data_IF_435232541304
#
_entry.id   IF_435232541304
#
_cell.length_a   1.000
_cell.length_b   1.000
_cell.length_c   1.000
_cell.angle_alpha   90.00
_cell.angle_beta   90.00
_cell.angle_gamma   90.00
#
_symmetry.space_group_name_H-M   'P 1'
#
loop_
_entity.id
_entity.type
_entity.pdbx_description
1 polymer ?
#
# COMPACT_ATOMS: atom_id res chain seq x y z
N UNK A 1 16.81 22.16 -6.36
CA UNK A 1 16.35 21.94 -7.42
C UNK A 1 16.77 23.18 -8.17
N UNK A 2 16.89 23.11 -9.87
CA UNK A 2 18.29 23.55 -10.51
C UNK A 2 17.01 23.99 -12.07
N UNK A 3 17.72 24.93 -12.62
CA UNK A 3 17.36 25.47 -13.84
C UNK A 3 16.85 24.53 -14.82
N UNK A 4 16.93 23.56 -14.67
CA UNK A 4 16.89 22.54 -15.76
C UNK A 4 15.11 22.31 -15.68
N UNK A 5 14.65 21.76 -13.92
CA UNK A 5 13.34 21.33 -14.25
C UNK A 5 12.46 22.94 -14.16
N UNK A 6 12.72 24.01 -13.61
CA UNK A 6 11.81 24.98 -13.85
C UNK A 6 12.41 26.18 -15.16
N UNK A 7 11.74 25.67 -16.22
CA UNK A 7 11.90 26.78 -16.93
C UNK A 7 10.84 27.82 -17.11
N UNK A 8 11.92 28.65 -18.19
CA UNK A 8 10.87 29.92 -18.58
C UNK A 8 9.89 29.10 -19.15
N UNK A 9 8.63 30.37 -18.71
CA UNK A 9 7.34 29.89 -19.44
C UNK A 9 7.25 31.35 -20.63
N UNK A 10 6.93 30.35 -22.01
CA UNK A 10 6.96 31.48 -23.27
C UNK A 10 5.32 31.61 -23.38
N UNK A 11 4.43 30.92 -22.96
CA UNK A 11 3.00 31.17 -22.57
C UNK A 11 2.40 31.73 -22.08
N UNK A 12 3.29 32.01 -20.74
CA UNK A 12 2.28 32.97 -19.70
C UNK A 12 1.75 34.37 -20.31
N UNK A 13 1.02 35.46 -20.45
CA UNK A 13 0.47 36.60 -20.29
C UNK A 13 1.80 37.60 -19.75
N UNK A 14 2.32 37.14 -18.71
CA UNK A 14 3.39 38.10 -17.97
C UNK A 14 4.32 37.85 -18.08
N UNK A 15 5.46 38.62 -17.92
CA UNK A 15 7.10 39.01 -17.52
C UNK A 15 7.39 37.68 -16.24
N UNK A 16 8.51 36.52 -15.92
CA UNK A 16 8.93 36.44 -14.74
C UNK A 16 8.13 34.93 -14.86
N UNK A 17 6.88 34.62 -15.39
CA UNK A 17 6.07 33.11 -14.95
C UNK A 17 7.69 32.02 -15.37
N UNK A 18 7.22 30.87 -14.87
CA UNK A 18 8.14 29.91 -14.94
C UNK A 18 6.93 28.68 -15.58
N UNK A 19 7.58 27.65 -15.71
CA UNK A 19 7.02 26.36 -16.23
C UNK A 19 7.76 25.21 -15.40
N UNK A 20 7.13 23.88 -15.08
CA UNK A 20 7.44 23.02 -14.41
C UNK A 20 7.55 21.62 -15.18
N UNK A 21 8.80 21.25 -15.34
CA UNK A 21 9.37 19.82 -16.63
C UNK A 21 8.64 18.53 -15.93
N UNK A 22 7.53 18.29 -15.11
CA UNK A 22 7.01 17.07 -15.28
C UNK A 22 7.54 16.05 -15.56
N UNK A 23 7.89 15.83 -16.95
CA UNK A 23 8.58 14.75 -17.31
C UNK A 23 7.97 13.73 -17.81
N UNK A 24 6.26 14.21 -17.63
CA UNK A 24 5.16 13.00 -17.90
C UNK A 24 4.53 12.85 -19.06
N UNK A 25 4.29 12.04 -20.13
CA UNK A 25 4.03 12.36 -21.36
C UNK A 25 2.18 11.91 -21.29
N UNK A 26 2.04 13.43 -22.06
CA UNK A 26 0.32 13.55 -22.06
C UNK A 26 -0.09 13.31 -23.44
N UNK A 27 -1.38 13.02 -23.46
CA UNK A 27 -1.96 13.12 -25.07
C UNK A 27 -3.29 13.75 -24.23
N UNK A 28 -3.69 14.77 -25.21
CA UNK A 28 -5.27 15.50 -25.56
C UNK A 28 -6.27 14.18 -26.08
N UNK A 29 -7.08 13.68 -25.28
CA UNK A 29 -7.89 13.19 -25.95
C UNK A 29 -9.57 14.53 -27.22
N UNK A 30 -10.14 13.57 -27.94
CA UNK A 30 -11.58 14.14 -28.65
C UNK A 30 -11.91 15.25 -27.35
N UNK A 31 -12.22 14.53 -26.09
CA UNK A 31 -12.74 15.92 -25.62
C UNK A 31 -12.42 16.74 -25.20
N UNK A 32 -11.06 17.32 -25.03
CA UNK A 32 -10.32 18.00 -24.72
C UNK A 32 -9.63 17.70 -22.97
N UNK A 33 -9.44 16.84 -22.68
CA UNK A 33 -9.16 16.39 -21.58
C UNK A 33 -7.56 15.80 -22.14
N UNK A 34 -6.73 16.05 -20.67
CA UNK A 34 -5.21 15.65 -20.36
C UNK A 34 -5.07 13.87 -20.62
N UNK A 35 -4.80 12.83 -20.99
CA UNK A 35 -4.64 11.47 -20.80
C UNK A 35 -3.29 11.17 -20.48
N UNK A 36 -2.60 10.93 -19.35
CA UNK A 36 -1.72 10.12 -19.08
C UNK A 36 -1.51 8.91 -20.06
N UNK A 37 -0.33 9.49 -20.31
CA UNK A 37 0.12 8.61 -21.56
C UNK A 37 1.39 7.15 -20.86
N UNK A 38 2.03 8.03 -20.02
CA UNK A 38 3.32 7.04 -19.62
C UNK A 38 4.35 8.59 -18.88
N UNK A 39 5.83 8.20 -18.77
CA UNK A 39 6.40 9.05 -18.17
C UNK A 39 7.35 9.47 -20.02
N UNK A 40 8.35 10.22 -20.05
CA UNK A 40 9.04 10.30 -20.97
C UNK A 40 10.66 10.61 -20.65
N UNK A 41 10.60 9.98 -18.96
CA UNK A 41 11.75 9.54 -18.53
C UNK A 41 11.13 7.95 -17.84
N UNK A 42 12.13 7.23 -18.32
CA UNK A 42 11.96 5.43 -18.12
C UNK A 42 12.15 5.42 -16.48
N UNK A 43 11.63 6.24 -15.76
CA UNK A 43 11.62 6.42 -14.26
C UNK A 43 10.04 5.22 -14.26
N UNK A 44 10.27 4.53 -13.15
CA UNK A 44 9.31 3.71 -12.11
C UNK A 44 9.34 3.70 -10.74
N UNK A 45 7.81 3.50 -10.48
CA UNK A 45 7.93 3.43 -8.89
C UNK A 45 7.91 2.21 -8.68
N UNK A 46 8.91 1.37 -7.78
CA UNK A 46 9.04 0.47 -6.88
C UNK A 46 8.86 0.36 -5.47
N UNK A 47 7.67 -0.09 -4.59
CA UNK A 47 8.12 -0.34 -3.12
C UNK A 47 7.88 1.77 -2.58
N UNK A 48 7.33 2.29 -3.47
CA UNK A 48 7.24 3.60 -2.88
C UNK A 48 8.42 4.22 -3.27
N UNK A 49 9.48 4.04 -3.79
CA UNK A 49 10.56 4.73 -4.41
C UNK A 49 10.41 4.95 -5.94
N UNK A 50 11.06 6.19 -6.38
CA UNK A 50 10.96 6.39 -7.77
C UNK A 50 12.48 6.22 -8.19
N UNK A 51 13.06 5.03 -9.27
CA UNK A 51 13.94 4.67 -9.53
C UNK A 51 13.70 5.14 -10.90
N UNK A 52 15.50 5.47 -11.27
CA UNK A 52 15.74 5.43 -12.66
C UNK A 52 16.31 4.08 -12.92
N UNK A 53 16.24 3.44 -13.86
CA UNK A 53 16.42 1.83 -14.10
C UNK A 53 17.84 2.15 -14.90
N UNK A 54 18.00 3.12 -15.71
CA UNK A 54 19.33 3.78 -16.38
C UNK A 54 20.02 3.92 -15.43
N UNK A 55 19.84 4.62 -14.49
CA UNK A 55 20.72 4.18 -13.25
C UNK A 55 21.49 3.36 -12.75
N UNK A 56 20.99 2.22 -12.89
CA UNK A 56 20.81 0.69 -12.73
C UNK A 56 21.98 0.12 -13.78
N UNK A 57 21.27 0.12 -14.73
CA UNK A 57 22.20 -0.49 -16.15
C UNK A 57 23.33 0.46 -16.12
N UNK A 58 23.72 1.83 -15.89
CA UNK A 58 24.89 2.90 -15.85
C UNK A 58 26.18 2.25 -14.61
N UNK A 59 25.37 1.91 -13.67
CA UNK A 59 26.04 1.53 -12.51
C UNK A 59 27.02 -0.47 -13.13
N UNK A 60 25.61 -0.76 -13.79
CA UNK A 60 26.12 -2.34 -14.11
C UNK A 60 27.07 -2.25 -14.92
N UNK A 61 26.85 -1.53 -16.17
CA UNK A 61 28.13 -1.55 -17.62
C UNK A 61 28.60 -1.34 -16.75
N UNK A 62 28.88 -0.11 -15.46
CA UNK A 62 30.50 0.13 -14.93
C UNK A 62 31.41 -1.25 -14.72
N UNK A 63 30.82 -2.34 -14.27
CA UNK A 63 31.38 -3.20 -14.21
C UNK A 63 32.56 -3.87 -15.18
N UNK A 64 33.67 -4.25 -15.25
CA UNK A 64 34.74 -4.36 -15.80
C UNK A 64 34.31 -5.67 -16.67
N UNK A 65 34.01 -6.79 -16.32
CA UNK A 65 33.17 -8.11 -16.66
C UNK A 65 31.79 -8.21 -17.48
N UNK A 66 31.67 -6.28 -17.65
CA UNK A 66 29.80 -6.59 -18.15
C UNK A 66 29.90 -5.70 -19.43
N UNK A 67 29.84 -6.11 -20.31
CA UNK A 67 29.86 -5.65 -21.88
C UNK A 67 28.34 -4.35 -22.44
N UNK A 68 27.19 -5.01 -21.87
CA UNK A 68 25.83 -4.41 -21.90
C UNK A 68 25.11 -5.02 -20.65
N UNK A 69 23.96 -3.96 -19.87
CA UNK A 69 23.53 -3.96 -19.17
C UNK A 69 21.69 -3.52 -19.90
N UNK A 70 21.00 -3.79 -19.12
CA UNK A 70 19.72 -3.35 -19.27
C UNK A 70 18.48 -3.99 -17.84
N UNK A 71 17.85 -3.05 -17.51
CA UNK A 71 17.07 -3.18 -16.01
C UNK A 71 15.54 -2.77 -16.58
N UNK A 72 14.78 -4.03 -16.42
CA UNK A 72 13.27 -3.71 -16.26
C UNK A 72 12.74 -4.04 -15.34
N UNK A 73 11.62 -3.91 -15.06
CA UNK A 73 10.54 -4.07 -13.79
C UNK A 73 9.68 -5.18 -14.45
N UNK A 74 9.62 -6.56 -13.22
CA UNK A 74 8.78 -7.63 -13.91
C UNK A 74 7.58 -7.90 -12.64
N UNK A 75 6.63 -8.50 -13.10
CA UNK A 75 4.94 -8.21 -12.29
C UNK A 75 4.40 -6.91 -12.08
N UNK A 76 4.35 -5.85 -12.88
CA UNK A 76 4.48 -4.33 -12.49
C UNK A 76 2.43 -4.50 -12.39
N UNK A 77 2.05 -4.99 -12.98
CA UNK A 77 0.50 -5.48 -12.74
C UNK A 77 -0.16 -6.69 -11.47
N UNK A 78 1.07 -7.06 -10.97
CA UNK A 78 0.72 -8.23 -9.45
C UNK A 78 0.82 -7.44 -8.15
N UNK A 79 1.36 -5.92 -8.38
CA UNK A 79 1.43 -5.42 -7.28
C UNK A 79 2.63 -5.93 -6.80
N UNK A 80 3.34 -7.14 -7.02
CA UNK A 80 4.87 -7.59 -6.73
C UNK A 80 5.88 -7.06 -7.74
N UNK A 81 5.99 -5.73 -7.84
CA UNK A 81 6.46 -5.07 -9.38
C UNK A 81 8.27 -5.07 -8.74
N UNK A 82 9.08 -6.11 -9.18
CA UNK A 82 10.51 -6.04 -8.53
C UNK A 82 11.24 -5.56 -10.04
N UNK A 83 12.95 -5.10 -9.44
CA UNK A 83 13.90 -4.22 -10.87
C UNK A 83 14.42 -6.26 -11.01
N UNK A 84 14.56 -6.23 -12.35
CA UNK A 84 15.49 -7.59 -12.90
C UNK A 84 16.63 -6.62 -13.59
N UNK A 85 17.83 -6.89 -13.66
CA UNK A 85 18.68 -6.67 -14.58
C UNK A 85 19.63 -7.89 -15.27
N UNK A 86 19.36 -7.52 -16.55
CA UNK A 86 20.30 -8.65 -17.71
C UNK A 86 21.54 -7.83 -18.05
N UNK A 87 22.47 -8.87 -18.06
CA UNK A 87 23.46 -8.08 -18.15
C UNK A 87 24.51 -9.13 -19.63
N UNK A 88 25.31 -8.91 -20.59
CA UNK A 88 26.00 -9.35 -20.93
C UNK A 88 27.01 -9.32 -20.59
N UNK A 89 27.63 -10.48 -20.30
CA UNK A 89 29.50 -10.75 -20.02
C UNK A 89 30.44 -10.78 -21.09
N UNK A 90 31.95 -10.22 -20.62
CA UNK A 90 32.98 -10.30 -21.32
C UNK A 90 33.75 -11.20 -21.24
N UNK A 91 33.84 -11.85 -20.29
CA UNK A 91 34.21 -13.28 -19.48
C UNK A 91 33.35 -14.08 -18.73
N UNK A 92 33.72 -15.23 -18.04
CA UNK A 92 32.92 -15.81 -17.58
C UNK A 92 32.65 -15.51 -15.92
N UNK A 93 31.36 -14.78 -15.69
CA UNK A 93 30.75 -13.74 -14.92
C UNK A 93 30.05 -14.31 -13.60
N UNK A 94 30.25 -14.21 -12.36
CA UNK A 94 29.00 -14.95 -11.42
C UNK A 94 27.74 -13.87 -11.66
N UNK A 95 26.66 -14.22 -11.22
CA UNK A 95 25.66 -13.24 -10.69
C UNK A 95 25.92 -12.55 -9.56
N UNK A 96 26.69 -13.69 -8.58
CA UNK A 96 26.58 -12.87 -7.08
C UNK A 96 27.77 -11.67 -7.51
N UNK A 97 28.93 -12.13 -7.45
CA UNK A 97 29.84 -11.06 -7.93
C UNK A 97 29.77 -9.74 -8.56
N UNK A 98 28.43 -9.51 -9.77
CA UNK A 98 27.74 -8.25 -9.90
C UNK A 98 26.44 -7.74 -9.37
N UNK A 99 25.91 -8.78 -8.36
CA UNK A 99 25.05 -8.46 -7.08
C UNK A 99 26.01 -7.38 -6.26
N UNK A 100 26.51 -7.93 -5.33
CA UNK A 100 27.61 -7.45 -4.58
C UNK A 100 28.32 -6.07 -5.39
N UNK A 101 28.74 -6.10 -6.42
CA UNK A 101 29.35 -4.65 -6.79
C UNK A 101 28.25 -3.74 -6.88
N UNK A 102 26.67 -3.93 -7.61
CA UNK A 102 25.73 -3.15 -8.02
C UNK A 102 25.69 -2.82 -5.54
N UNK A 103 25.50 -3.52 -4.84
CA UNK A 103 25.38 -3.01 -3.30
C UNK A 103 26.02 -2.14 -3.13
N UNK A 104 27.25 -2.59 -3.08
CA UNK A 104 28.35 -1.42 -2.67
C UNK A 104 27.85 0.39 -3.36
N UNK A 105 27.20 0.26 -4.27
CA UNK A 105 27.33 1.54 -5.19
C UNK A 105 25.88 2.30 -5.53
N UNK A 106 24.56 1.45 -5.14
CA UNK A 106 23.48 1.58 -5.10
C UNK A 106 22.77 1.78 -3.84
N UNK A 107 21.71 1.88 -3.36
CA UNK A 107 20.69 1.90 -2.25
C UNK A 107 20.18 0.68 -2.77
N UNK A 108 20.17 -0.02 -1.55
CA UNK A 108 19.51 -1.02 -1.23
C UNK A 108 17.82 -1.28 -2.24
N UNK A 109 17.18 -0.44 -2.33
CA UNK A 109 16.11 -0.50 -3.10
C UNK A 109 16.13 -0.11 -4.57
N UNK A 110 17.37 0.01 -4.95
CA UNK A 110 17.64 -0.26 -6.44
C UNK A 110 18.70 -1.17 -7.11
N UNK A 111 19.41 -1.87 -6.01
CA UNK A 111 19.48 -3.56 -6.52
C UNK A 111 18.28 -4.08 -6.97
N UNK A 112 18.54 -4.84 -8.03
CA UNK A 112 17.62 -5.70 -8.69
C UNK A 112 17.65 -6.89 -8.10
N UNK A 113 16.03 -8.02 -8.17
CA UNK A 113 16.04 -8.83 -7.15
C UNK A 113 16.66 -10.14 -7.60
N UNK A 114 17.44 -9.89 -9.15
CA UNK A 114 18.15 -11.23 -9.82
C UNK A 114 18.92 -10.27 -10.89
N UNK A 115 20.20 -10.97 -11.38
CA UNK A 115 20.58 -10.62 -12.62
C UNK A 115 20.79 -11.80 -13.69
N UNK A 116 20.34 -11.65 -14.61
CA UNK A 116 20.10 -13.10 -15.58
C UNK A 116 21.16 -12.49 -16.70
N UNK A 117 22.27 -13.80 -17.01
CA UNK A 117 23.34 -13.33 -17.90
C UNK A 117 22.97 -14.01 -19.42
N UNK A 118 23.14 -13.20 -20.25
CA UNK A 118 22.92 -13.71 -21.64
C UNK A 118 23.83 -12.97 -22.57
N UNK A 119 23.92 -14.31 -23.64
CA UNK A 119 24.89 -13.91 -24.69
C UNK A 119 24.51 -12.48 -25.28
N UNK A 120 23.56 -12.13 -25.54
CA UNK A 120 23.45 -10.46 -26.02
C UNK A 120 21.94 -9.95 -25.95
N UNK A 121 21.71 -8.76 -25.71
CA UNK A 121 20.26 -8.33 -25.24
C UNK A 121 19.71 -8.51 -26.87
N UNK A 122 17.99 -9.08 -26.54
CA UNK A 122 16.97 -8.78 -27.55
C UNK A 122 17.09 -7.17 -27.82
N UNK A 123 17.10 -6.97 -29.70
CA UNK A 123 16.73 -5.58 -29.76
C UNK A 123 15.55 -5.82 -31.03
N UNK A 124 14.82 -5.44 -30.72
CA UNK A 124 13.70 -4.99 -32.28
C UNK A 124 14.26 -4.39 -33.26
N UNK A 125 13.67 -4.81 -34.53
CA UNK A 125 13.44 -4.04 -35.83
C UNK A 125 14.68 -2.58 -36.10
N UNK A 126 14.59 -1.72 -34.76
CA UNK A 126 15.09 0.05 -34.52
C UNK A 126 15.75 -0.55 -33.64
N UNK A 127 16.84 -0.85 -33.33
CA UNK A 127 17.40 -1.22 -32.47
C UNK A 127 17.41 -0.78 -30.99
N UNK A 128 16.30 -0.85 -30.24
CA UNK A 128 15.68 -0.82 -29.39
C UNK A 128 15.49 -2.26 -28.52
N UNK A 129 15.61 -2.48 -26.74
CA UNK A 129 15.85 -3.43 -26.06
C UNK A 129 14.20 -4.03 -26.30
N UNK A 130 13.84 -5.36 -26.93
CA UNK A 130 12.73 -5.99 -27.02
C UNK A 130 12.46 -6.78 -25.85
N UNK A 131 11.46 -6.05 -24.88
CA UNK A 131 11.59 -6.79 -23.63
C UNK A 131 10.41 -7.93 -23.76
N UNK A 132 9.55 -7.87 -24.41
CA UNK A 132 8.97 -9.51 -24.62
C UNK A 132 9.73 -10.54 -24.68
N UNK A 133 10.77 -10.27 -25.83
CA UNK A 133 11.83 -11.57 -25.89
C UNK A 133 12.72 -11.18 -24.83
N UNK A 134 12.88 -11.27 -23.69
CA UNK A 134 13.68 -11.32 -22.30
C UNK A 134 13.27 -12.76 -21.79
N UNK A 135 14.13 -13.73 -21.43
CA UNK A 135 14.06 -14.56 -20.87
C UNK A 135 13.23 -14.28 -19.65
N UNK A 136 12.44 -15.16 -19.33
CA UNK A 136 11.87 -14.91 -17.57
C UNK A 136 12.84 -15.08 -16.49
N UNK A 137 12.82 -14.38 -15.26
CA UNK A 137 14.07 -14.41 -14.27
C UNK A 137 13.20 -15.41 -13.71
N UNK A 138 14.44 -16.46 -13.27
CA UNK A 138 14.18 -17.11 -12.23
C UNK A 138 14.75 -16.63 -10.98
N UNK A 139 13.33 -16.03 -10.12
CA UNK A 139 13.61 -15.89 -9.03
C UNK A 139 13.54 -17.14 -7.68
N UNK A 140 13.75 -18.44 -7.85
CA UNK A 140 14.18 -19.48 -7.71
C UNK A 140 15.38 -19.16 -7.20
N UNK A 141 16.21 -18.48 -6.79
CA UNK A 141 17.93 -18.67 -6.63
C UNK A 141 18.41 -19.88 -6.02
N UNK A 142 19.27 -20.36 -6.66
CA UNK A 142 20.37 -21.61 -5.50
C UNK A 142 20.28 -21.03 -4.28
N UNK A 143 19.98 -21.65 -3.17
CA UNK A 143 19.80 -21.51 -2.38
C UNK A 143 21.54 -20.91 -1.72
N UNK A 144 21.95 -19.51 -1.49
CA UNK A 144 22.98 -19.39 -1.26
C UNK A 144 23.50 -19.89 0.26
N UNK A 145 24.30 -19.77 0.63
CA UNK A 145 24.60 -20.34 2.11
C UNK A 145 24.47 -21.76 2.45
N UNK A 146 24.47 -22.09 3.20
CA UNK A 146 24.55 -23.40 4.51
C UNK A 146 23.02 -23.82 4.38
N UNK A 147 23.25 -25.01 4.23
CA UNK A 147 21.95 -25.74 5.20
C UNK A 147 21.65 -25.56 6.55
N UNK A 148 20.13 -25.39 6.43
CA UNK A 148 19.69 -24.90 8.41
C UNK A 148 20.06 -25.71 9.45
N UNK A 149 20.67 -25.59 10.37
CA UNK A 149 21.48 -26.33 11.14
C UNK A 149 20.38 -26.60 12.65
N UNK A 150 19.71 -25.68 12.64
CA UNK A 150 18.82 -25.73 13.70
C UNK A 150 17.18 -25.72 13.27
N UNK A 151 16.14 -26.41 14.53
CA UNK A 151 14.84 -26.41 14.21
C UNK A 151 14.20 -24.51 14.12
N UNK A 152 14.81 -24.12 14.72
CA UNK A 152 14.74 -22.72 14.60
C UNK A 152 15.10 -21.75 13.35
N UNK A 153 15.95 -22.20 12.61
CA UNK A 153 16.56 -21.58 11.45
C UNK A 153 15.55 -22.06 10.48
N UNK A 154 15.58 -23.46 10.63
CA UNK A 154 14.29 -24.16 9.20
C UNK A 154 13.29 -23.32 9.46
N UNK A 155 12.45 -23.22 10.49
CA UNK A 155 11.15 -22.47 10.94
C UNK A 155 11.20 -21.12 10.33
N UNK A 156 12.10 -20.31 11.12
CA UNK A 156 12.87 -19.15 9.89
C UNK A 156 12.59 -19.03 8.57
N UNK A 157 13.24 -19.71 8.25
CA UNK A 157 13.66 -19.83 6.62
C UNK A 157 12.03 -20.25 5.94
N UNK A 158 11.24 -20.46 6.28
CA UNK A 158 9.57 -21.18 6.19
C UNK A 158 8.90 -20.10 6.19
N UNK A 159 8.85 -19.32 7.06
CA UNK A 159 8.26 -18.13 7.60
C UNK A 159 8.97 -16.81 6.53
N UNK A 160 9.98 -17.00 6.05
CA UNK A 160 10.78 -16.07 4.86
C UNK A 160 9.82 -16.21 3.39
N UNK A 161 10.38 -17.46 3.32
CA UNK A 161 9.56 -17.95 2.07
C UNK A 161 7.57 -17.86 1.92
N UNK A 162 7.53 -18.10 2.95
CA UNK A 162 5.79 -17.61 3.10
C UNK A 162 5.63 -16.32 3.02
N UNK A 163 6.32 -15.02 3.25
CA UNK A 163 5.92 -14.18 3.36
C UNK A 163 6.54 -13.74 1.99
N UNK A 164 7.68 -13.86 1.49
CA UNK A 164 8.26 -13.36 -0.01
C UNK A 164 7.72 -13.75 -1.37
N UNK A 165 6.49 -15.05 -0.86
CA UNK A 165 6.12 -15.87 -2.21
C UNK A 165 7.24 -16.86 -2.56
N UNK A 166 7.86 -16.95 -2.20
CA UNK A 166 9.21 -18.11 -2.45
C UNK A 166 9.05 -19.64 -2.10
N UNK A 167 9.37 -20.18 -3.22
CA UNK A 167 9.01 -21.52 -2.51
C UNK A 167 9.99 -22.20 -2.00
N UNK A 168 11.18 -21.36 -1.66
CA UNK A 168 12.28 -21.78 -0.64
C UNK A 168 13.26 -20.17 -0.44
N UNK A 169 14.27 -20.48 1.37
CA UNK A 169 14.82 -19.11 1.33
C UNK A 169 15.98 -19.78 2.26
N UNK A 170 16.95 -19.30 2.04
CA UNK A 170 18.48 -20.19 2.56
C UNK A 170 18.50 -19.43 3.92
N UNK A 171 19.40 -20.19 4.56
CA UNK A 171 19.20 -19.21 6.13
C UNK A 171 20.26 -18.22 5.93
N UNK A 172 21.18 -18.04 5.06
CA UNK A 172 22.39 -16.37 5.20
C UNK A 172 21.49 -15.53 4.03
N UNK A 173 19.97 -16.40 3.05
CA UNK A 173 19.77 -15.24 2.27
C UNK A 173 18.85 -14.10 2.72
N UNK A 174 19.72 -12.42 2.42
CA UNK A 174 18.63 -11.60 2.80
C UNK A 174 17.32 -10.99 2.62
N UNK A 175 16.72 -10.77 3.57
CA UNK A 175 15.11 -10.77 3.50
C UNK A 175 14.73 -9.66 2.29
N UNK A 176 15.54 -8.53 2.43
CA UNK A 176 15.25 -6.99 1.39
C UNK A 176 15.61 -7.81 -0.14
N UNK A 177 16.89 -8.62 -0.44
CA UNK A 177 17.80 -8.76 -1.86
C UNK A 177 17.00 -9.99 -1.83
N UNK A 178 15.93 -10.18 -1.27
CA UNK A 178 14.77 -11.32 -1.88
C UNK A 178 13.59 -10.53 -2.34
N UNK A 179 13.60 -9.21 -2.28
CA UNK A 179 12.46 -8.83 -2.32
C UNK A 179 11.42 -8.27 -1.41
N UNK A 180 11.80 -8.38 -0.36
CA UNK A 180 11.22 -7.77 1.26
C UNK A 180 11.01 -6.64 1.22
N UNK A 181 10.43 -5.98 2.13
CA UNK A 181 10.07 -4.92 2.18
C UNK A 181 9.46 -4.54 3.38
N UNK A 182 9.20 -2.85 3.98
CA UNK A 182 8.52 -2.58 5.88
C UNK A 182 7.66 -3.26 5.95
N UNK A 183 6.49 -3.57 5.13
CA UNK A 183 5.36 -4.22 4.99
C UNK A 183 5.39 -5.60 5.06
N UNK A 184 6.28 -6.42 3.99
CA UNK A 184 6.47 -7.53 4.22
C UNK A 184 7.19 -7.99 5.63
N UNK A 185 8.02 -7.19 5.94
CA UNK A 185 8.66 -7.13 7.15
C UNK A 185 8.10 -7.11 8.54
N UNK A 186 7.17 -6.29 8.47
CA UNK A 186 5.92 -6.46 9.38
C UNK A 186 5.23 -7.64 9.65
N UNK A 187 5.03 -8.03 8.78
CA UNK A 187 4.21 -9.01 8.57
C UNK A 187 5.16 -10.42 8.62
N UNK A 188 6.01 -10.40 8.72
CA UNK A 188 7.27 -12.00 9.18
C UNK A 188 7.80 -11.64 10.40
N UNK A 189 7.40 -10.35 11.01
CA UNK A 189 7.51 -10.18 12.26
C UNK A 189 6.45 -10.64 13.08
N UNK A 190 5.39 -10.41 12.63
CA UNK A 190 4.03 -11.01 13.12
C UNK A 190 3.94 -12.31 12.87
N UNK A 191 4.36 -13.29 12.65
CA UNK A 191 4.63 -14.79 12.14
C UNK A 191 5.58 -15.57 13.06
N UNK A 192 6.64 -14.77 13.07
CA UNK A 192 7.92 -14.63 14.26
C UNK A 192 6.92 -14.60 15.07
N UNK A 193 6.73 -13.83 15.91
CA UNK A 193 6.01 -13.68 16.68
C UNK A 193 4.81 -14.89 17.28
N UNK A 194 4.35 -15.06 16.20
CA UNK A 194 2.92 -16.37 16.40
C UNK A 194 3.97 -17.56 16.48
N UNK A 195 5.16 -17.92 16.13
CA UNK A 195 5.77 -19.10 15.66
C UNK A 195 6.35 -19.43 16.96
N UNK A 196 7.17 -18.52 17.72
CA UNK A 196 7.79 -18.58 18.89
C UNK A 196 7.60 -17.80 20.06
N UNK A 197 6.48 -17.06 20.27
CA UNK A 197 6.03 -16.24 21.48
C UNK A 197 6.87 -15.30 21.66
N UNK A 198 7.74 -14.93 20.53
CA UNK A 198 9.30 -13.75 21.43
C UNK A 198 8.20 -12.38 20.56
N UNK A 199 8.70 -10.98 20.86
CA UNK A 199 8.84 -9.95 20.19
C UNK A 199 10.14 -9.30 19.86
N UNK A 200 10.41 -9.29 18.36
CA UNK A 200 11.67 -8.94 17.34
C UNK A 200 11.34 -7.60 16.96
N UNK A 201 12.18 -6.78 17.76
CA UNK A 201 12.32 -5.24 17.15
C UNK A 201 12.20 -5.35 15.74
N UNK A 202 11.46 -4.34 15.08
CA UNK A 202 11.55 -4.13 13.38
C UNK A 202 12.67 -3.95 13.21
N UNK A 203 13.65 -2.91 13.71
CA UNK A 203 15.35 -2.48 13.71
C UNK A 203 16.26 -3.66 13.54
N UNK A 204 15.85 -4.82 14.64
CA UNK A 204 16.91 -5.59 14.34
C UNK A 204 16.67 -6.78 13.45
N UNK A 205 15.76 -6.91 12.63
CA UNK A 205 15.59 -7.42 10.93
C UNK A 205 16.27 -6.36 10.37
N UNK A 206 16.20 -5.14 10.33
CA UNK A 206 17.10 -4.84 8.99
C UNK A 206 18.78 -4.41 9.57
N UNK A 207 18.82 -4.88 10.63
CA UNK A 207 20.45 -5.08 11.12
C UNK A 207 20.56 -6.49 10.97
N UNK A 208 19.75 -7.01 11.19
CA UNK A 208 20.33 -8.85 10.17
C UNK A 208 19.14 -9.10 9.78
N UNK A 209 18.97 -9.02 8.65
CA UNK A 209 18.26 -9.51 7.58
C UNK A 209 18.17 -10.91 6.89
N UNK A 210 18.87 -11.73 7.52
CA UNK A 210 19.04 -13.37 7.26
C UNK A 210 18.23 -14.19 8.20
N UNK A 211 17.78 -15.40 8.12
CA UNK A 211 17.15 -16.27 9.16
C UNK A 211 18.29 -16.88 10.27
N UNK A 212 19.32 -16.69 10.04
CA UNK A 212 20.41 -16.62 10.47
C UNK A 212 20.74 -15.95 11.62
N UNK A 213 20.54 -14.75 11.21
CA UNK A 213 20.59 -13.60 12.58
C UNK A 213 19.45 -13.76 13.30
N UNK A 214 18.42 -13.39 12.40
CA UNK A 214 16.99 -13.29 13.25
C UNK A 214 16.66 -15.06 14.31
N UNK A 215 16.85 -15.96 14.04
CA UNK A 215 16.72 -17.35 14.47
C UNK A 215 18.08 -17.16 16.06
N UNK A 216 18.91 -16.73 15.78
CA UNK A 216 20.36 -16.33 17.38
C UNK A 216 19.53 -15.14 18.23
N UNK A 217 18.29 -13.84 17.56
CA UNK A 217 18.06 -13.35 18.38
C UNK A 217 16.69 -13.87 18.78
N UNK A 218 16.29 -15.06 18.42
CA UNK A 218 14.99 -15.45 19.41
C UNK A 218 15.40 -16.14 20.50
N UNK A 219 16.51 -16.23 20.83
CA UNK A 219 16.90 -16.88 22.32
C UNK A 219 17.07 -16.03 23.21
N UNK A 220 17.19 -14.54 23.03
CA UNK A 220 17.74 -12.78 23.47
C UNK A 220 15.98 -12.46 23.66
N UNK A 221 15.73 -12.59 22.83
CA UNK A 221 14.03 -11.99 22.56
C UNK A 221 13.14 -11.77 23.72
N UNK A 222 12.62 -10.31 23.90
CA UNK A 222 11.25 -10.17 24.82
C UNK A 222 10.11 -11.26 24.65
N UNK A 223 9.99 -11.83 25.43
CA UNK A 223 8.44 -12.59 25.46
C UNK A 223 7.44 -12.23 24.75
N UNK A 224 6.64 -12.32 23.72
CA UNK A 224 5.80 -11.53 22.85
C UNK A 224 4.48 -10.81 23.92
N UNK A 225 3.76 -9.73 23.47
CA UNK A 225 2.86 -9.14 24.29
C UNK A 225 1.76 -10.19 23.94
N UNK A 226 1.10 -10.06 25.32
CA UNK A 226 -0.06 -11.16 25.22
C UNK A 226 -0.86 -10.81 23.88
N UNK A 227 -1.77 -11.84 23.42
CA UNK A 227 -2.08 -11.64 22.27
C UNK A 227 -3.13 -10.75 22.51
N UNK A 228 -3.74 -10.37 21.52
CA UNK A 228 -5.02 -9.32 21.08
C UNK A 228 -6.14 -10.63 20.84
N UNK A 229 -6.93 -10.14 22.27
CA UNK A 229 -8.09 -11.01 22.25
C UNK A 229 -9.25 -10.41 22.39
N UNK A 230 -10.69 -10.41 22.50
CA UNK A 230 -11.32 -10.11 22.47
C UNK A 230 -11.85 -10.30 24.34
N UNK A 231 -12.20 -8.52 24.66
CA UNK A 231 -12.00 -8.14 26.30
C UNK A 231 -13.34 -7.57 26.82
N UNK A 232 -13.07 -7.59 27.63
CA UNK A 232 -14.45 -7.22 28.91
C UNK A 232 -14.92 -5.84 28.55
N UNK A 233 -15.90 -5.30 28.13
CA UNK A 233 -15.64 -3.79 28.21
C UNK A 233 -16.37 -2.87 29.31
N UNK A 234 -15.61 -2.06 29.43
CA UNK A 234 -15.86 -1.52 30.63
C UNK A 234 -17.10 -0.23 29.99
N UNK A 235 -17.74 0.43 31.20
CA UNK A 235 -18.65 1.03 30.98
C UNK A 235 -18.31 2.61 30.40
N UNK A 236 -17.12 2.93 30.81
CA UNK A 236 -16.55 3.95 29.75
C UNK A 236 -15.18 3.31 28.78
N UNK A 237 -15.85 3.39 28.10
CA UNK A 237 -14.60 2.48 26.75
C UNK A 237 -13.39 3.62 26.72
N UNK A 238 -12.01 3.73 26.85
CA UNK A 238 -11.31 4.82 26.70
C UNK A 238 -10.72 5.22 25.25
N UNK A 239 -10.20 6.20 24.96
CA UNK A 239 -9.97 6.31 23.70
C UNK A 239 -8.53 5.58 23.49
N UNK A 240 -8.21 4.91 22.49
CA UNK A 240 -6.92 4.73 21.64
C UNK A 240 -5.84 5.58 22.07
N UNK A 241 -4.32 6.11 22.17
CA UNK A 241 -3.42 6.94 22.05
C UNK A 241 -3.79 7.54 21.01
N UNK A 242 -3.65 7.14 19.62
CA UNK A 242 -4.11 7.81 18.15
C UNK A 242 -5.47 8.38 18.17
N UNK A 243 -6.27 7.69 18.80
CA UNK A 243 -7.58 8.45 18.66
C UNK A 243 -7.62 9.78 19.43
N UNK A 244 -7.02 9.01 21.05
CA UNK A 244 -6.98 10.68 22.17
C UNK A 244 -6.29 12.09 21.48
N UNK A 245 -5.08 11.69 20.46
CA UNK A 245 -4.26 12.79 19.56
C UNK A 245 -5.49 13.59 18.87
N UNK A 246 -6.20 12.70 17.70
CA UNK A 246 -6.90 13.01 17.35
C UNK A 246 -8.60 14.04 17.44
N UNK A 247 -9.19 13.50 18.61
CA UNK A 247 -9.85 13.66 19.59
C UNK A 247 -9.79 15.03 20.17
N UNK A 248 -8.29 15.45 20.39
CA UNK A 248 -7.36 16.66 21.29
C UNK A 248 -7.38 17.60 20.28
N UNK A 249 -6.98 17.57 18.82
CA UNK A 249 -7.10 18.19 17.51
C UNK A 249 -8.08 18.71 17.37
N UNK A 250 -9.16 17.76 16.95
CA UNK A 250 -10.51 18.28 16.97
C UNK A 250 -11.31 19.21 17.95
N UNK A 251 -11.03 18.67 19.39
CA UNK A 251 -11.23 19.85 20.54
C UNK A 251 -10.79 21.09 20.65
N UNK A 252 -9.04 21.45 19.73
CA UNK A 252 -8.72 22.70 19.54
C UNK A 252 -9.55 23.28 18.38
N UNK A 253 -9.35 22.46 17.40
CA UNK A 253 -9.61 23.58 15.88
C UNK A 253 -11.36 23.84 15.76
N UNK A 254 -12.08 22.73 17.12
CA UNK A 254 -13.39 22.65 16.29
C UNK A 254 -13.63 21.39 15.06
N UNK A 255 -15.03 21.34 14.21
CA UNK A 255 -15.44 20.31 13.25
C UNK A 255 -14.37 21.14 12.06
N UNK A 256 -13.68 19.91 11.68
CA UNK A 256 -13.15 20.36 10.18
C UNK A 256 -12.71 19.51 9.26
N UNK A 257 -12.64 19.12 8.21
CA UNK A 257 -11.98 18.50 7.26
C UNK A 257 -10.31 18.37 7.08
N UNK A 258 -9.63 18.68 8.04
CA UNK A 258 -8.02 18.45 7.65
C UNK A 258 -7.79 17.10 8.16
N UNK A 259 -8.95 16.19 8.69
CA UNK A 259 -8.01 14.47 8.92
C UNK A 259 -9.15 13.70 7.96
N UNK A 260 -9.92 14.22 7.34
CA UNK A 260 -10.88 13.49 6.16
C UNK A 260 -10.19 12.52 5.73
N UNK A 261 -10.77 11.24 4.65
CA UNK A 261 -9.95 10.51 4.19
C UNK A 261 -11.03 10.57 2.83
N UNK A 262 -10.51 10.85 2.22
CA UNK A 262 -11.93 10.49 0.70
C UNK A 262 -11.87 9.34 0.41
N UNK A 263 -11.90 8.44 -0.43
CA UNK A 263 -12.11 7.38 -1.41
C UNK A 263 -13.34 8.18 -2.06
N UNK A 264 -12.38 7.96 -3.65
CA UNK A 264 -13.70 8.18 -4.90
C UNK A 264 -13.68 7.00 -5.62
N UNK A 265 -14.89 6.90 -6.11
CA UNK A 265 -14.85 5.23 -7.09
C UNK A 265 -15.98 5.93 -8.38
N UNK A 266 -15.22 5.99 -9.46
CA UNK A 266 -16.52 5.75 -10.35
C UNK A 266 -16.81 4.66 -10.76
N UNK A 267 -18.48 4.45 -11.14
CA UNK A 267 -18.95 3.10 -11.18
C UNK A 267 -19.42 3.38 -12.51
N UNK A 268 -19.09 2.42 -13.30
CA UNK A 268 -19.74 2.55 -14.86
C UNK A 268 -20.55 1.01 -15.05
N UNK A 269 -21.85 1.02 -15.31
CA UNK A 269 -22.76 0.45 -16.07
C UNK A 269 -24.50 0.89 -14.53
N UNK A 270 -25.58 -0.13 -15.06
CA UNK A 270 -26.54 0.26 -14.08
C UNK A 270 -26.16 0.16 -12.58
N UNK A 271 -26.37 1.04 -11.61
CA UNK A 271 -26.34 0.57 -10.23
C UNK A 271 -27.80 0.52 -9.75
N UNK A 272 -27.77 -0.56 -8.57
CA UNK A 272 -28.70 -0.72 -7.57
C UNK A 272 -28.51 0.02 -6.30
N UNK A 273 -29.54 1.41 -6.17
CA UNK A 273 -28.78 2.28 -4.82
C UNK A 273 -29.27 1.94 -3.67
N UNK A 274 -30.18 0.78 -3.80
CA UNK A 274 -31.04 0.25 -2.63
C UNK A 274 -29.95 -1.27 -1.96
N UNK A 275 -29.48 -1.72 -2.61
CA UNK A 275 -28.52 -2.92 -2.36
C UNK A 275 -27.15 -2.34 -2.11
N UNK A 276 -26.93 -1.06 -2.78
CA UNK A 276 -25.73 -0.31 -2.27
C UNK A 276 -25.68 0.62 -0.69
N UNK A 277 -26.85 0.74 -0.37
CA UNK A 277 -27.17 1.57 0.89
C UNK A 277 -27.11 0.31 2.23
N UNK A 278 -27.33 -0.74 1.30
CA UNK A 278 -28.24 -2.10 2.24
C UNK A 278 -26.27 -2.53 2.54
N UNK A 279 -25.66 -2.53 1.79
CA UNK A 279 -23.83 -2.97 1.73
C UNK A 279 -23.12 -1.84 2.66
N UNK A 280 -23.53 -0.68 2.48
CA UNK A 280 -22.90 0.63 3.63
C UNK A 280 -23.49 0.32 4.67
N UNK A 281 -24.71 0.25 5.04
CA UNK A 281 -24.98 -0.80 6.46
C UNK A 281 -24.63 -1.89 7.12
N UNK A 282 -24.43 -3.12 5.55
CA UNK A 282 -23.09 -4.42 6.41
C UNK A 282 -22.05 -4.09 6.81
N UNK A 283 -21.14 -3.32 6.21
CA UNK A 283 -19.70 -2.85 6.31
C UNK A 283 -20.12 -2.25 7.85
N UNK A 284 -20.95 -1.13 7.83
CA UNK A 284 -20.72 -0.21 9.00
C UNK A 284 -21.36 -0.95 9.91
N UNK A 285 -22.50 -2.07 10.63
CA UNK A 285 -22.65 -3.34 11.27
C UNK A 285 -21.10 -3.96 11.40
N UNK A 286 -20.74 -4.26 10.67
CA UNK A 286 -19.53 -5.60 10.84
C UNK A 286 -18.09 -4.54 11.96
N UNK A 287 -18.05 -3.54 10.94
CA UNK A 287 -16.81 -2.38 11.86
C UNK A 287 -17.08 -1.67 12.54
N UNK A 288 -17.06 -2.07 14.30
CA UNK A 288 -17.49 -1.15 15.05
C UNK A 288 -16.88 0.35 15.21
N UNK A 289 -15.27 0.80 14.45
CA UNK A 289 -15.22 1.84 14.20
C UNK A 289 -15.82 3.08 13.53
N UNK A 290 -16.73 2.25 12.42
CA UNK A 290 -17.41 3.04 11.84
C UNK A 290 -18.96 3.56 12.49
N UNK A 291 -19.27 2.85 13.53
CA UNK A 291 -20.59 3.64 14.10
C UNK A 291 -19.98 3.75 15.55
N UNK A 292 -18.66 4.24 15.75
CA UNK A 292 -18.07 4.84 16.90
C UNK A 292 -18.18 6.01 16.72
N UNK A 293 -18.88 6.80 18.00
CA UNK A 293 -18.43 8.59 18.29
C UNK A 293 -17.74 8.46 19.44
N UNK A 294 -17.42 9.80 19.79
CA UNK A 294 -16.46 9.93 20.65
C UNK A 294 -16.51 11.28 21.86
N UNK A 295 -17.85 10.89 22.57
CA UNK A 295 -18.20 12.16 23.74
C UNK A 295 -16.89 12.52 24.69
N UNK A 296 -17.05 13.14 25.22
CA UNK A 296 -16.96 12.96 26.92
C UNK A 296 -17.95 12.72 27.87
N UNK A 297 -17.41 12.31 28.24
CA UNK A 297 -17.63 11.54 29.75
C UNK A 297 -17.22 12.03 31.43
N UNK A 298 -17.83 12.66 32.25
CA UNK A 298 -17.29 13.16 33.25
C UNK A 298 -16.00 14.11 32.85
N UNK A 299 -15.77 14.61 31.63
CA UNK A 299 -14.19 15.60 31.79
C UNK A 299 -13.14 14.36 31.00
N UNK A 300 -13.82 13.16 30.77
CA UNK A 300 -12.54 11.98 30.12
C UNK A 300 -13.46 11.53 28.72
N UNK A 301 -12.71 11.54 27.41
CA UNK A 301 -13.17 11.08 26.27
C UNK A 301 -13.18 9.74 26.19
N UNK A 302 -14.59 9.32 25.37
CA UNK A 302 -14.90 7.94 25.72
C UNK A 302 -15.29 7.52 24.30
N UNK A 303 -15.05 6.58 24.12
CA UNK A 303 -15.45 5.84 22.57
C UNK A 303 -17.09 5.30 23.03
N UNK A 304 -18.19 5.60 22.42
CA UNK A 304 -19.53 5.18 22.35
C UNK A 304 -20.32 4.40 20.91
N UNK A 305 -19.48 3.09 20.64
CA UNK A 305 -19.95 1.97 20.24
C UNK A 305 -21.54 2.28 19.67
N UNK A 306 -22.09 2.69 18.27
CA UNK A 306 -23.84 2.93 18.70
C UNK A 306 -24.23 1.80 18.08
N UNK A 307 -25.40 1.30 18.37
CA UNK A 307 -26.05 0.12 17.60
C UNK A 307 -26.07 -0.11 16.15
N UNK A 308 -25.75 -0.78 15.57
CA UNK A 308 -25.91 -0.84 13.97
C UNK A 308 -26.95 -0.32 12.90
N UNK A 309 -28.74 -0.13 14.00
CA UNK A 309 -29.72 -0.02 13.32
C UNK A 309 -29.43 1.58 13.37
N UNK A 310 -28.85 2.39 14.88
CA UNK A 310 -28.90 3.85 14.80
C UNK A 310 -27.78 4.64 14.33
N UNK A 311 -26.37 3.91 13.43
CA UNK A 311 -25.93 4.04 12.48
C UNK A 311 -25.53 3.99 11.27
N UNK A 312 -26.77 3.62 10.85
CA UNK A 312 -26.96 3.23 8.89
C UNK A 312 -26.63 4.53 8.54
N UNK A 313 -25.68 4.47 7.46
CA UNK A 313 -25.21 5.74 6.94
C UNK A 313 -25.78 6.05 5.67
N UNK A 314 -26.75 6.96 5.54
CA UNK A 314 -26.95 7.91 4.65
C UNK A 314 -26.47 8.12 3.74
N UNK A 315 -26.95 7.26 2.19
CA UNK A 315 -26.19 7.44 1.23
C UNK A 315 -27.56 8.45 0.04
N UNK A 316 -26.86 9.96 0.35
CA UNK A 316 -27.51 10.78 -0.65
C UNK A 316 -27.85 10.64 -2.21
N UNK A 317 -28.10 10.86 -2.98
CA UNK A 317 -27.93 10.45 -4.55
C UNK A 317 -28.11 11.79 -5.20
N UNK A 318 -27.22 12.13 -5.54
CA UNK A 318 -27.57 13.93 -6.15
C UNK A 318 -26.84 13.81 -7.79
N UNK A 319 -27.98 14.56 -8.43
CA UNK A 319 -27.82 13.86 -9.79
C UNK A 319 -26.55 15.16 -10.54
N UNK A 320 -25.72 15.35 -10.94
CA UNK A 320 -24.74 15.90 -11.15
C UNK A 320 -24.50 16.12 -12.88
N UNK A 321 -23.49 16.80 -13.32
CA UNK A 321 -23.03 16.40 -14.79
C UNK A 321 -21.07 16.67 -14.61
N UNK A 322 -20.67 16.13 -15.40
CA UNK A 322 -19.22 15.47 -15.41
C UNK A 322 -18.50 17.21 -15.17
N UNK A 323 -18.78 18.14 -15.71
CA UNK A 323 -18.76 19.32 -15.40
C UNK A 323 -18.60 20.24 -13.69
N UNK A 324 -19.63 19.56 -13.28
CA UNK A 324 -20.17 20.17 -12.01
C UNK A 324 -19.25 18.88 -10.46
N UNK A 325 -18.73 17.41 -11.54
CA UNK A 325 -18.58 16.75 -10.26
C UNK A 325 -17.54 16.97 -9.25
N UNK A 326 -16.23 17.82 -10.19
CA UNK A 326 -14.96 18.11 -9.35
C UNK A 326 -15.76 18.77 -8.24
N UNK A 327 -16.66 19.93 -8.46
CA UNK A 327 -17.13 20.91 -7.15
C UNK A 327 -17.83 19.84 -6.18
N UNK A 328 -18.46 19.29 -6.58
CA UNK A 328 -19.27 18.37 -5.75
C UNK A 328 -18.28 17.30 -4.95
N UNK A 329 -17.24 16.94 -5.46
CA UNK A 329 -16.41 15.98 -4.77
C UNK A 329 -15.75 16.76 -3.69
N UNK A 330 -15.31 17.91 -4.38
CA UNK A 330 -14.78 19.09 -2.82
C UNK A 330 -15.07 19.25 -1.75
N UNK A 331 -16.58 19.47 -2.30
CA UNK A 331 -17.46 20.21 -1.39
C UNK A 331 -17.87 19.00 -0.35
N UNK A 332 -18.53 17.56 -0.54
CA UNK A 332 -18.33 16.63 -0.20
C UNK A 332 -17.28 16.25 0.61
N UNK A 333 -15.78 16.16 0.41
CA UNK A 333 -14.68 15.56 0.97
C UNK A 333 -14.21 16.59 1.90
N UNK A 334 -15.16 17.81 1.41
CA UNK A 334 -14.64 18.99 3.14
C UNK A 334 -15.93 19.01 4.07
N UNK A 335 -16.82 17.81 4.33
CA UNK A 335 -17.41 17.51 5.59
C UNK A 335 -16.60 17.54 6.71
N UNK A 336 -17.42 18.41 7.44
CA UNK A 336 -17.11 18.66 8.92
C UNK A 336 -17.83 17.48 9.62
N UNK A 337 -17.19 16.65 9.89
CA UNK A 337 -17.54 15.45 11.45
C UNK A 337 -17.82 16.19 12.65
N UNK A 338 -19.40 16.26 13.14
CA UNK A 338 -18.71 16.55 14.75
C UNK A 338 -19.04 14.98 15.64
N UNK A 339 -17.36 14.82 16.07
CA UNK A 339 -17.28 13.31 16.25
C UNK A 339 -18.21 13.49 17.90
N UNK A 340 -18.48 13.89 18.62
CA UNK A 340 -18.93 13.72 19.71
C UNK A 340 -21.05 13.20 19.70
N UNK A 341 -21.04 13.32 17.96
CA UNK A 341 -22.39 12.68 18.39
C UNK A 341 -22.71 12.15 16.61
N UNK A 342 -21.88 12.33 15.89
CA UNK A 342 -21.84 11.69 14.55
C UNK A 342 -20.63 10.48 14.16
N UNK A 343 -21.35 9.42 13.64
CA UNK A 343 -20.39 8.72 13.04
C UNK A 343 -19.01 8.59 11.79
N UNK A 344 -18.20 8.81 11.53
CA UNK A 344 -17.17 9.19 11.18
C UNK A 344 -16.93 8.71 9.97
N UNK A 345 -18.05 8.73 9.78
CA UNK A 345 -18.23 8.13 7.90
C UNK A 345 -19.43 8.86 7.15
N UNK A 346 -19.43 9.26 5.80
CA UNK A 346 -20.47 9.80 5.56
C UNK A 346 -20.13 9.16 3.92
N UNK A 347 -21.49 8.73 3.00
CA UNK A 347 -21.28 8.14 1.86
C UNK A 347 -22.19 9.27 0.75
N UNK A 348 -21.83 9.77 -0.10
CA UNK A 348 -22.60 10.31 -1.73
C UNK A 348 -22.60 10.12 -2.49
N UNK A 349 -23.80 9.76 -3.36
CA UNK A 349 -23.67 9.17 -4.54
C UNK A 349 -23.91 10.01 -5.77
N UNK A 350 -22.98 10.40 -6.42
CA UNK A 350 -23.30 11.28 -7.90
C UNK A 350 -23.99 10.66 -8.86
N UNK A 351 -25.08 10.93 -9.59
CA UNK A 351 -25.57 10.19 -10.85
C UNK A 351 -24.89 11.08 -11.75
N UNK A 352 -24.34 11.01 -12.72
CA UNK A 352 -23.96 11.71 -14.25
C UNK A 352 -25.09 11.07 -15.07
N UNK A 353 -25.37 9.91 -15.28
CA UNK A 353 -26.09 9.47 -16.19
C UNK A 353 -26.46 8.15 -15.50
N UNK A 354 -27.59 7.24 -16.26
CA UNK A 354 -28.22 5.98 -15.89
C UNK A 354 -27.12 4.86 -15.60
N UNK A 355 -25.96 5.09 -16.44
CA UNK A 355 -25.13 4.17 -16.83
C UNK A 355 -23.35 4.48 -15.90
N UNK A 356 -23.56 6.10 -15.31
CA UNK A 356 -22.27 6.28 -14.62
C UNK A 356 -22.43 7.03 -13.52
N UNK A 357 -21.83 6.74 -12.39
CA UNK A 357 -21.81 7.15 -11.18
C UNK A 357 -20.44 7.24 -10.96
N UNK A 358 -20.56 8.36 -9.81
CA UNK A 358 -19.31 8.22 -8.72
C UNK A 358 -19.68 8.65 -7.35
N UNK A 359 -19.62 7.15 -6.21
CA UNK A 359 -19.19 6.98 -4.83
C UNK A 359 -18.04 7.93 -4.00
N UNK A 360 -18.64 8.58 -3.52
CA UNK A 360 -17.62 9.27 -2.17
C UNK A 360 -17.86 9.07 -1.32
N UNK A 361 -16.94 8.17 -0.55
CA UNK A 361 -16.65 7.82 0.82
C UNK A 361 -16.31 8.48 1.68
N UNK A 362 -16.43 9.31 2.44
CA UNK A 362 -15.25 10.32 3.48
C UNK A 362 -15.73 9.41 4.92
N UNK A 363 -14.54 8.98 5.65
CA UNK A 363 -14.16 8.46 6.38
C UNK A 363 -13.20 9.51 7.49
N UNK A 364 -13.14 10.02 8.67
CA UNK A 364 -12.35 10.50 9.18
C UNK A 364 -11.38 9.90 9.96
N UNK A 365 -10.24 10.15 10.47
CA UNK A 365 -9.05 9.52 10.22
C UNK A 365 -8.95 8.68 11.90
N UNK A 366 -9.48 9.22 12.61
CA UNK A 366 -10.41 8.66 14.01
C UNK A 366 -10.48 6.93 13.81
N UNK A 367 -11.25 6.83 13.01
CA UNK A 367 -11.81 5.76 12.79
C UNK A 367 -11.38 4.64 11.30
N UNK A 368 -10.29 4.98 10.95
CA UNK A 368 -9.52 4.33 9.57
C UNK A 368 -8.42 4.94 9.54
N UNK A 369 -7.49 4.69 8.31
CA UNK A 369 -6.50 4.67 8.13
C UNK A 369 -5.76 4.24 6.60
N UNK A 370 -5.07 4.45 6.28
CA UNK A 370 -4.75 4.16 4.92
C UNK A 370 -4.81 2.28 4.97
N UNK A 371 -4.43 1.57 5.68
CA UNK A 371 -4.73 0.03 5.57
C UNK A 371 -6.23 -0.28 5.73
N UNK A 372 -6.55 0.57 6.30
CA UNK A 372 -8.90 0.06 6.39
C UNK A 372 -9.01 0.21 5.30
N UNK A 373 -8.40 0.73 4.10
CA UNK A 373 -9.39 1.62 3.47
C UNK A 373 -9.45 0.19 2.03
N UNK A 374 -8.51 -0.54 2.32
CA UNK A 374 -8.20 -1.78 1.35
C UNK A 374 -9.41 -2.85 1.75
N UNK A 375 -9.39 -3.35 2.96
CA UNK A 375 -10.53 -4.04 3.57
C UNK A 375 -11.81 -3.08 3.35
N UNK A 376 -12.12 -1.99 3.77
CA UNK A 376 -13.29 -1.79 3.35
C UNK A 376 -14.00 -1.65 1.85
N UNK A 377 -12.78 -1.66 1.25
CA UNK A 377 -13.39 -1.33 -0.44
C UNK A 377 -13.60 -3.02 -0.60
N UNK A 378 -12.82 -4.34 -0.45
CA UNK A 378 -13.24 -5.25 -1.09
C UNK A 378 -14.50 -5.66 -0.12
N UNK A 379 -14.74 -5.68 1.14
CA UNK A 379 -15.41 -5.63 2.00
C UNK A 379 -17.12 -4.54 1.30
N UNK A 380 -17.20 -3.63 0.95
CA UNK A 380 -18.49 -3.45 0.66
C UNK A 380 -18.51 -3.72 -1.04
N UNK A 381 -17.69 -4.00 -1.92
CA UNK A 381 -17.30 -4.78 -2.87
C UNK A 381 -18.45 -5.82 -2.87
N UNK A 382 -18.08 -6.89 -2.14
CA UNK A 382 -18.68 -8.09 -1.31
C UNK A 382 -20.23 -8.17 -1.25
N UNK A 383 -20.44 -7.09 0.01
CA UNK A 383 -21.76 -6.93 0.13
C UNK A 383 -22.72 -6.44 -0.59
N UNK A 384 -22.00 -5.67 -1.28
CA UNK A 384 -23.08 -4.85 -2.59
C UNK A 384 -23.78 -6.21 -3.80
N UNK A 385 -22.61 -6.98 -3.55
CA UNK A 385 -22.71 -8.36 -5.23
C UNK A 385 -23.58 -9.29 -4.25
N UNK A 386 -23.65 -9.93 -3.11
CA UNK A 386 -24.37 -10.13 -2.24
C UNK A 386 -26.13 -9.64 -2.05
N UNK A 387 -26.04 -8.12 -1.81
CA UNK A 387 -27.06 -7.41 -1.74
C UNK A 387 -28.13 -7.52 -3.31
N UNK A 388 -27.18 -7.10 -4.40
CA UNK A 388 -27.88 -7.59 -5.78
C UNK A 388 -28.83 -8.35 -5.61
N UNK A 389 -27.96 -9.95 -5.22
CA UNK A 389 -28.73 -10.98 -5.06
C UNK A 389 -29.91 -10.95 -3.90
N UNK A 390 -30.17 -10.56 -3.26
CA UNK A 390 -31.26 -10.43 -2.31
C UNK A 390 -30.66 -10.89 -1.00
N UNK A 391 -29.55 -11.15 -0.71
CA UNK A 391 -28.76 -11.80 -0.09
C UNK A 391 -27.91 -11.01 0.98
N UNK A 392 -27.82 -11.13 2.33
CA UNK A 392 -26.65 -10.71 3.46
C UNK A 392 -25.10 -11.68 2.92
N UNK A 393 -24.47 -10.06 3.03
CA UNK A 393 -23.00 -11.22 2.93
C UNK A 393 -22.64 -12.06 4.05
N UNK A 394 -21.82 -13.42 3.64
CA UNK A 394 -22.00 -14.40 4.52
C UNK A 394 -20.36 -14.22 5.00
N UNK A 395 -19.96 -13.22 6.21
CA UNK A 395 -18.66 -13.15 6.60
C UNK A 395 -18.69 -13.52 8.08
N UNK A 396 -17.53 -14.47 8.43
CA UNK A 396 -17.42 -14.71 9.48
C UNK A 396 -17.09 -13.77 10.23
N UNK A 397 -17.94 -13.87 11.63
CA UNK A 397 -17.43 -12.57 12.46
C UNK A 397 -16.29 -12.06 12.64
N UNK A 398 -15.78 -11.10 13.00
CA UNK A 398 -14.64 -10.54 13.10
C UNK A 398 -13.98 -11.12 14.64
N UNK A 399 -12.43 -11.82 14.61
CA UNK A 399 -12.26 -12.45 15.88
C UNK A 399 -12.45 -11.31 16.92
N UNK A 400 -11.87 -9.78 16.98
CA UNK A 400 -11.56 -8.61 17.59
C UNK A 400 -12.17 -7.33 16.88
N UNK A 401 -12.43 -6.43 18.25
CA UNK A 401 -12.40 -5.10 17.08
C UNK A 401 -11.64 -4.59 17.48
N UNK A 402 -11.65 -3.29 17.03
CA UNK A 402 -11.07 -1.83 17.59
C UNK A 402 -11.28 -1.31 19.30
N UNK A 403 -12.36 -1.62 19.73
CA UNK A 403 -12.36 -1.56 21.36
C UNK A 403 -11.30 -2.57 22.34
N UNK A 404 -11.21 -3.43 21.69
CA UNK A 404 -10.45 -4.29 22.36
C UNK A 404 -9.17 -4.49 22.07
N UNK A 405 -8.34 -3.55 20.78
CA UNK A 405 -7.20 -3.45 20.90
C UNK A 405 -6.93 -2.40 21.63
N UNK A 406 -8.19 -1.25 21.94
CA UNK A 406 -7.87 -0.32 22.47
C UNK A 406 -7.84 -0.26 23.57
N UNK A 407 -8.27 -1.47 24.60
CA UNK A 407 -8.10 -2.10 25.86
C UNK A 407 -6.98 -3.05 26.28
N UNK A 408 -6.29 -3.32 25.10
CA UNK A 408 -4.94 -4.43 24.75
C UNK A 408 -3.65 -3.30 25.15
N UNK A 409 -3.87 -2.33 24.04
CA UNK A 409 -2.77 -1.28 24.51
C UNK A 409 -2.80 -0.61 25.58
#
# INVERSE_FOLDING_TARGET
LTAERFVADPYAPGPGARMYRTGDLVRWNADGELEFVGRADHQVKIRGFRIEPGEIEAVLAGHPGVAEAAVVVHGEESGDARLVAYAVPRADQRVEDLREFMQERLPDHMVPATVVLLDRLPLTANGKLDKAALPEPDFAAPVSGREARTPQEQIVCDLFAQVLGLPRVGVDDDFFGLGGHSLLATALIARIRAAFGVELELRALFEGPTPAVVASLLDTAAPARPALTARERPAVLPLSPAQRRLWFLHRMEGASATYNIPLVVRLSGRLDHDALRSALGDVVARHESLRTVFPEAEGVPCQQVLAPEAAVPRLTVTPTTEDGLASALETGARYAFELASEPPLRAELFALSEQEHVLLIVVHHIAGDGWSMGPLSRELTEAYSARVQGQAPDWAPLPVQYADYTLWQ
#
